data_IF_981059166900
#
_entry.id   IF_981059166900
#
_cell.length_a   1.000
_cell.length_b   1.000
_cell.length_c   1.000
_cell.angle_alpha   90.00
_cell.angle_beta   90.00
_cell.angle_gamma   90.00
#
_symmetry.space_group_name_H-M   'P 1'
#
loop_
_entity.id
_entity.type
_entity.pdbx_description
1 polymer ?
#
# COMPACT_ATOMS: atom_id res chain seq x y z
N UNK A 1 -10.84 -0.42 8.40
CA UNK A 1 -12.14 -2.01 8.10
C UNK A 1 -11.89 -2.31 6.55
N UNK A 2 -12.05 -3.43 5.90
CA UNK A 2 -11.49 -3.85 5.05
C UNK A 2 -12.72 -2.91 3.93
N UNK A 3 -12.48 -2.88 2.67
CA UNK A 3 -13.71 -1.87 1.93
C UNK A 3 -14.62 -3.49 1.26
N UNK A 4 -15.58 -2.30 1.32
CA UNK A 4 -17.01 -3.45 1.62
C UNK A 4 -17.22 -4.14 0.03
N UNK A 5 -16.83 -3.84 -0.63
CA UNK A 5 -17.03 -4.23 -2.01
C UNK A 5 -15.76 -5.29 -2.63
N UNK A 6 -14.69 -4.71 -2.11
CA UNK A 6 -13.47 -5.82 -2.21
C UNK A 6 -12.92 -6.97 -1.61
N UNK A 7 -13.01 -6.17 0.04
CA UNK A 7 -12.96 -7.32 1.39
C UNK A 7 -11.34 -7.02 1.40
N UNK A 8 -10.65 -5.81 0.78
CA UNK A 8 -9.24 -5.20 0.90
C UNK A 8 -9.04 -4.21 1.64
N UNK A 9 -7.93 -4.47 2.34
CA UNK A 9 -7.86 -3.19 3.07
C UNK A 9 -7.18 -1.86 2.20
N UNK A 10 -7.71 -0.71 2.29
CA UNK A 10 -7.45 0.62 2.07
C UNK A 10 -6.70 1.25 2.51
N UNK A 11 -4.85 1.62 1.99
CA UNK A 11 -3.91 2.39 2.59
C UNK A 11 -3.97 3.76 1.77
N UNK A 12 -3.24 4.50 2.13
CA UNK A 12 -2.43 5.80 1.59
C UNK A 12 -1.17 6.22 2.19
N UNK A 13 -0.36 6.82 1.94
CA UNK A 13 0.55 7.73 1.99
C UNK A 13 0.46 8.83 3.18
N UNK A 14 1.22 8.13 4.10
CA UNK A 14 1.06 9.48 5.36
C UNK A 14 1.90 10.87 4.73
N UNK A 15 1.49 12.11 5.03
CA UNK A 15 2.15 12.87 4.44
C UNK A 15 2.42 13.96 5.89
N UNK A 16 3.11 14.93 6.24
CA UNK A 16 3.46 15.64 6.90
C UNK A 16 2.33 17.16 6.78
N UNK A 17 2.42 17.83 7.90
CA UNK A 17 1.38 19.12 7.92
C UNK A 17 1.73 19.89 6.67
N UNK A 18 3.00 19.86 6.29
CA UNK A 18 3.90 21.00 4.81
C UNK A 18 3.50 20.02 4.19
N UNK A 19 3.15 19.07 3.94
CA UNK A 19 2.73 18.00 2.46
C UNK A 19 3.56 17.53 1.99
N UNK A 20 4.64 17.17 3.00
CA UNK A 20 5.83 16.11 2.31
C UNK A 20 5.29 14.80 3.08
N UNK A 21 6.02 14.22 2.12
CA UNK A 21 5.82 12.49 2.74
C UNK A 21 6.42 12.24 3.88
N UNK A 22 5.60 11.41 4.64
CA UNK A 22 6.25 11.15 6.02
C UNK A 22 6.86 10.06 6.08
N UNK A 23 7.97 9.92 5.81
CA UNK A 23 9.45 8.91 5.73
C UNK A 23 9.48 9.06 7.15
N UNK A 24 10.13 7.81 7.16
CA UNK A 24 11.15 7.00 8.28
C UNK A 24 12.23 5.73 7.52
N UNK A 25 13.63 6.29 8.44
CA UNK A 25 14.36 4.71 8.58
C UNK A 25 13.89 3.57 9.56
N UNK A 26 13.59 2.53 9.24
CA UNK A 26 13.79 1.32 10.07
C UNK A 26 14.60 0.14 10.02
N UNK A 27 15.15 -0.14 10.89
CA UNK A 27 15.87 -1.88 10.86
C UNK A 27 15.24 -2.23 10.29
N UNK A 28 16.14 -3.39 9.17
CA UNK A 28 15.54 -4.06 8.10
C UNK A 28 14.89 -5.54 9.32
N UNK A 29 15.05 -5.57 10.44
CA UNK A 29 14.76 -6.99 11.15
C UNK A 29 13.39 -6.64 11.93
N UNK A 30 13.10 -4.94 11.70
CA UNK A 30 12.03 -4.55 12.25
C UNK A 30 10.64 -4.82 11.33
N UNK A 31 11.04 -5.17 9.95
CA UNK A 31 9.82 -5.86 9.06
C UNK A 31 9.18 -6.96 9.39
N UNK A 32 8.20 -6.95 9.76
CA UNK A 32 7.19 -8.33 10.57
C UNK A 32 7.17 -9.24 8.88
N UNK A 33 6.62 -8.20 7.87
CA UNK A 33 6.02 -9.06 6.42
C UNK A 33 6.28 -8.15 5.56
N UNK A 34 6.56 -8.31 4.32
CA UNK A 34 6.14 -8.02 3.03
C UNK A 34 4.57 -8.05 2.25
N UNK A 35 3.81 -7.14 2.03
CA UNK A 35 2.54 -7.57 1.44
C UNK A 35 2.49 -6.66 -0.16
N UNK A 36 2.00 -7.34 -0.72
CA UNK A 36 1.39 -7.19 -1.95
C UNK A 36 0.59 -5.65 -1.79
N UNK A 37 1.00 -4.93 -2.54
CA UNK A 37 0.47 -3.15 -2.90
C UNK A 37 -0.06 -3.03 -4.10
N UNK A 38 -1.56 -3.07 -4.40
CA UNK A 38 -2.21 -2.94 -5.58
C UNK A 38 -2.78 -1.07 -5.94
N UNK A 39 -2.07 -0.53 -6.57
CA UNK A 39 -2.74 1.14 -6.89
C UNK A 39 -4.14 1.08 -6.97
N UNK A 40 -4.92 2.17 -6.01
CA UNK A 40 -6.09 2.48 -6.49
C UNK A 40 -6.24 3.19 -7.90
N UNK A 41 -6.87 2.42 -8.86
CA UNK A 41 -7.12 3.31 -10.11
C UNK A 41 -8.39 3.95 -10.00
N UNK A 42 -8.20 5.20 -10.63
CA UNK A 42 -9.24 6.20 -10.55
C UNK A 42 -10.18 5.04 -12.06
N UNK A 43 -10.57 6.52 -12.55
CA UNK A 43 -11.53 5.95 -14.17
C UNK A 43 -10.33 6.07 -15.00
N UNK A 44 -9.30 6.86 -14.94
CA UNK A 44 -8.20 7.15 -15.56
C UNK A 44 -7.30 5.44 -16.02
N UNK A 45 -6.95 5.10 -17.10
CA UNK A 45 -5.73 3.90 -17.24
C UNK A 45 -4.49 3.84 -16.39
N UNK A 46 -3.76 3.21 -16.13
CA UNK A 46 -2.56 3.04 -15.41
C UNK A 46 -1.80 3.97 -16.42
N UNK A 47 -1.00 4.68 -15.66
CA UNK A 47 0.41 5.73 -16.77
C UNK A 47 1.24 4.93 -17.47
N UNK A 48 2.19 4.74 -18.27
CA UNK A 48 2.69 3.56 -19.06
C UNK A 48 3.91 4.02 -18.76
N UNK A 49 3.99 5.26 -17.88
CA UNK A 49 5.48 5.31 -17.03
C UNK A 49 5.97 4.67 -15.97
N UNK A 50 4.46 4.22 -14.94
CA UNK A 50 4.52 3.74 -13.79
C UNK A 50 5.33 2.10 -13.78
N UNK A 51 6.19 2.35 -13.01
CA UNK A 51 6.89 1.29 -12.57
C UNK A 51 7.16 1.16 -11.26
N UNK A 52 7.97 -0.24 -10.54
CA UNK A 52 7.80 -0.41 -9.02
C UNK A 52 8.70 0.47 -8.37
N UNK A 53 9.63 1.37 -8.85
CA UNK A 53 10.44 2.31 -8.41
C UNK A 53 9.42 3.54 -7.88
N UNK A 54 8.73 3.92 -9.00
CA UNK A 54 8.23 5.58 -8.74
C UNK A 54 6.06 4.98 -8.54
N UNK A 55 5.94 4.35 -8.46
CA UNK A 55 4.24 3.58 -7.81
C UNK A 55 3.92 3.84 -6.74
N UNK A 56 4.86 4.14 -6.09
CA UNK A 56 4.25 4.89 -4.09
C UNK A 56 4.17 6.01 -4.22
N UNK A 57 5.15 6.76 -5.35
CA UNK A 57 5.37 8.08 -5.09
C UNK A 57 4.32 8.59 -5.89
N UNK A 58 3.05 8.11 -7.26
CA UNK A 58 2.54 8.51 -7.84
C UNK A 58 1.05 8.02 -7.78
N UNK A 59 0.80 7.16 -7.06
CA UNK A 59 -0.63 6.65 -6.29
C UNK A 59 -0.82 7.65 -4.86
N UNK A 60 -2.07 7.83 -5.03
CA UNK A 60 -2.69 8.45 -3.29
C UNK A 60 -2.74 7.09 -2.22
N UNK A 61 -3.39 6.08 -3.10
CA UNK A 61 -4.01 5.05 -2.20
C UNK A 61 -3.80 3.53 -2.86
N UNK A 62 -3.76 2.97 -2.01
CA UNK A 62 -3.27 0.82 -2.34
C UNK A 62 -4.14 0.27 -1.67
N UNK A 63 -4.76 -0.56 -2.57
CA UNK A 63 -5.54 -1.74 -1.82
C UNK A 63 -4.46 -2.83 -1.06
N UNK A 64 -3.88 -3.29 -0.14
CA UNK A 64 -3.52 -4.40 0.60
C UNK A 64 -4.08 -5.81 0.76
N UNK A 65 -3.40 -6.54 -0.26
CA UNK A 65 -4.13 -7.86 -0.14
C UNK A 65 -4.05 -9.01 0.40
N UNK A 66 -4.73 -9.34 1.65
CA UNK A 66 -4.46 -10.38 2.72
C UNK A 66 -4.56 -11.61 1.87
N UNK A 67 -5.16 -11.46 1.29
CA UNK A 67 -5.46 -12.97 0.18
C UNK A 67 -4.61 -13.20 -0.53
N UNK A 68 -3.91 -13.19 -1.03
CA UNK A 68 -2.47 -12.96 -1.96
C UNK A 68 -0.99 -13.00 -0.99
N UNK A 69 -1.12 -12.36 0.62
CA UNK A 69 -0.21 -12.34 1.29
C UNK A 69 -0.79 -13.47 2.45
N UNK A 70 -0.44 -14.92 1.97
CA UNK A 70 -0.45 -16.33 2.66
C UNK A 70 0.15 -15.73 3.95
N UNK A 71 0.95 -14.92 4.30
CA UNK A 71 1.50 -15.21 5.36
C UNK A 71 0.79 -13.90 6.66
N UNK A 72 -0.11 -13.45 6.54
CA UNK A 72 -0.79 -12.48 7.22
C UNK A 72 -1.63 -13.25 8.01
N UNK A 73 -1.74 -14.76 8.18
CA UNK A 73 -2.79 -15.36 9.34
C UNK A 73 -2.37 -15.64 10.27
N UNK A 74 -1.19 -15.22 10.73
CA UNK A 74 -0.33 -15.16 12.59
C UNK A 74 -0.50 -14.14 13.18
N UNK A 75 -0.53 -12.63 12.44
CA UNK A 75 -0.93 -11.55 13.48
C UNK A 75 -2.23 -10.87 13.34
N UNK A 76 -2.75 -11.08 12.50
CA UNK A 76 -4.34 -10.99 12.84
C UNK A 76 -5.51 -11.77 13.25
N UNK A 77 -5.03 -13.50 14.13
CA UNK A 77 -5.87 -13.85 14.98
C UNK A 77 -5.91 -13.52 16.71
#
# INVERSE_FOLDING_TARGET
VPNELTGMWMVSPSFLDDGSHNFTVIHVDSIIQSMHILPIFGKERALPFVNCHNLLDIYHGFYVNYFADHHVFELAS
#
